data_IF_378979132125
#
_entry.id   IF_378979132125
#
_cell.length_a   1.000
_cell.length_b   1.000
_cell.length_c   1.000
_cell.angle_alpha   90.00
_cell.angle_beta   90.00
_cell.angle_gamma   90.00
#
_symmetry.space_group_name_H-M   'P 1'
#
loop_
_entity.id
_entity.type
_entity.pdbx_description
1 polymer ?
#
# COMPACT_ATOMS: atom_id res chain seq x y z
N UNK A 1 3.88 7.34 6.35
CA UNK A 1 2.00 8.00 5.72
C UNK A 1 2.17 8.56 4.28
N UNK A 2 3.56 9.14 4.09
CA UNK A 2 3.46 9.91 3.10
C UNK A 2 3.64 8.73 1.88
N UNK A 3 4.22 7.48 1.93
CA UNK A 3 4.60 6.70 1.01
C UNK A 3 2.81 5.95 -0.18
N UNK A 4 1.96 6.34 2.06
CA UNK A 4 0.85 4.81 1.79
C UNK A 4 0.12 6.21 0.92
N UNK A 5 -0.26 7.42 1.06
CA UNK A 5 -0.85 8.61 0.95
C UNK A 5 -0.32 8.56 -0.77
N UNK A 6 0.51 8.57 -1.09
CA UNK A 6 1.20 8.69 -2.75
C UNK A 6 0.71 7.73 -3.32
N UNK A 7 0.56 6.15 -2.22
CA UNK A 7 -0.20 5.43 -3.09
C UNK A 7 -1.96 5.17 -3.60
N UNK A 8 -2.74 6.10 -2.83
CA UNK A 8 -4.08 6.34 -2.76
C UNK A 8 -3.72 7.36 -3.86
N UNK A 9 -3.29 8.74 -3.79
CA UNK A 9 -3.11 9.23 -5.39
C UNK A 9 -2.86 9.14 -6.43
N UNK A 10 -2.01 8.41 -6.64
CA UNK A 10 -1.51 7.60 -7.98
C UNK A 10 -3.09 6.23 -7.95
N UNK A 11 -3.49 6.09 -7.25
CA UNK A 11 -4.89 5.03 -7.77
C UNK A 11 -6.12 6.38 -8.24
N UNK A 12 -6.29 7.22 -7.30
CA UNK A 12 -7.00 8.31 -7.88
C UNK A 12 -6.89 8.97 -9.34
N UNK A 13 -6.20 9.40 -9.34
CA UNK A 13 -5.12 9.79 -10.67
C UNK A 13 -5.34 8.80 -11.72
N UNK A 14 -4.58 7.20 -11.81
CA UNK A 14 -4.50 6.51 -13.34
C UNK A 14 -5.59 5.57 -12.72
N UNK A 15 -5.99 5.72 -14.27
CA UNK A 15 -7.43 4.68 -14.41
C UNK A 15 -6.68 3.09 -14.04
N UNK A 16 -7.09 2.19 -13.10
CA UNK A 16 -6.37 0.89 -12.67
C UNK A 16 -6.77 -0.10 -13.66
N UNK A 17 -8.28 0.20 -14.22
CA UNK A 17 -7.94 -0.92 -15.58
C UNK A 17 -7.99 -0.08 -16.63
N UNK A 18 -7.58 -1.47 -17.62
CA UNK A 18 -6.74 -1.48 -18.73
C UNK A 18 -8.08 -0.84 -20.37
N UNK A 19 -8.20 0.26 -20.85
CA UNK A 19 -9.26 0.81 -21.41
C UNK A 19 -9.39 -0.18 -22.74
N UNK A 20 -7.85 0.21 -23.45
CA UNK A 20 -7.29 -0.44 -24.70
C UNK A 20 -7.11 -2.10 -25.04
N UNK A 21 -8.22 -2.77 -23.83
CA UNK A 21 -7.63 -4.43 -24.22
C UNK A 21 -8.12 -5.07 -25.89
N UNK A 22 -8.42 -4.26 -27.12
CA UNK A 22 -8.65 -4.58 -28.44
C UNK A 22 -7.28 -4.09 -29.41
N UNK A 23 -6.63 -2.98 -28.54
CA UNK A 23 -5.46 -3.18 -29.48
C UNK A 23 -4.01 -3.69 -28.93
N UNK A 24 -4.11 -4.54 -27.46
CA UNK A 24 -2.70 -5.34 -27.40
C UNK A 24 -2.91 -6.23 -27.40
N UNK A 25 -3.57 -7.03 -28.16
CA UNK A 25 -3.60 -8.29 -28.27
C UNK A 25 -4.28 -9.58 -27.49
N UNK A 26 -4.21 -10.54 -27.12
CA UNK A 26 -4.62 -11.36 -26.68
C UNK A 26 -3.69 -11.50 -25.62
N UNK A 27 -4.07 -10.39 -24.06
CA UNK A 27 -3.44 -10.86 -23.46
C UNK A 27 -4.04 -11.42 -21.79
N UNK A 28 -3.12 -12.37 -21.35
CA UNK A 28 -3.79 -12.84 -20.07
C UNK A 28 -3.91 -12.01 -19.13
N UNK A 29 -5.24 -12.52 -18.46
CA UNK A 29 -5.43 -11.74 -16.97
C UNK A 29 -4.73 -11.59 -16.34
N UNK A 30 -3.55 -13.17 -16.31
CA UNK A 30 -2.56 -12.53 -15.29
C UNK A 30 -1.30 -11.32 -15.60
N UNK A 31 -1.41 -11.36 -16.72
CA UNK A 31 -0.69 -10.10 -17.43
C UNK A 31 -0.81 -9.02 -17.79
N UNK A 32 -2.12 -8.79 -17.65
CA UNK A 32 -2.73 -7.58 -17.49
C UNK A 32 -2.52 -6.76 -15.99
N UNK A 33 -3.09 -8.05 -15.07
CA UNK A 33 -3.13 -7.65 -13.82
C UNK A 33 -1.13 -7.27 -13.84
N UNK A 34 -0.09 -7.87 -13.86
CA UNK A 34 1.07 -7.84 -13.19
C UNK A 34 1.69 -6.69 -13.93
N UNK A 35 1.16 -6.39 -15.31
CA UNK A 35 1.75 -4.99 -16.19
C UNK A 35 1.00 -3.90 -15.58
N UNK A 36 -0.13 -3.34 -15.21
CA UNK A 36 -0.75 -2.40 -14.66
C UNK A 36 -0.17 -2.41 -12.95
N UNK A 37 0.29 -3.65 -12.42
CA UNK A 37 0.96 -3.56 -11.10
C UNK A 37 2.48 -2.47 -11.38
N UNK A 38 3.10 -3.10 -12.17
CA UNK A 38 4.38 -2.95 -12.31
C UNK A 38 4.26 -1.52 -12.26
N UNK A 39 3.64 -0.55 -13.30
CA UNK A 39 3.48 1.04 -13.36
C UNK A 39 2.91 1.68 -11.98
N UNK A 40 2.25 1.04 -11.01
CA UNK A 40 2.07 1.36 -10.35
C UNK A 40 2.98 1.53 -9.04
N UNK A 41 3.73 0.09 -8.84
CA UNK A 41 5.05 0.01 -8.09
C UNK A 41 6.36 0.75 -8.71
N UNK A 42 6.63 1.28 -9.86
CA UNK A 42 7.29 1.87 -10.59
C UNK A 42 7.53 3.65 -9.66
N UNK A 43 6.22 3.89 -10.26
CA UNK A 43 5.66 5.12 -9.80
C UNK A 43 6.04 5.02 -8.22
N UNK A 44 4.96 4.22 -7.60
CA UNK A 44 5.37 3.69 -5.81
C UNK A 44 7.09 4.44 -5.68
N UNK A 45 8.02 3.74 -6.32
CA UNK A 45 9.11 3.34 -6.10
C UNK A 45 10.06 4.65 -5.90
N UNK A 46 9.64 5.30 -6.89
CA UNK A 46 10.53 6.81 -7.62
C UNK A 46 9.64 7.78 -6.33
N UNK A 47 8.59 7.75 -6.17
CA UNK A 47 8.27 9.07 -4.75
C UNK A 47 8.93 8.29 -3.45
N UNK A 48 8.90 7.25 -3.17
CA UNK A 48 9.32 6.32 -1.66
C UNK A 48 11.26 6.91 -1.79
N UNK A 49 11.75 6.50 -2.81
CA UNK A 49 13.21 7.58 -3.00
C UNK A 49 13.25 8.97 -2.79
N UNK A 50 12.32 9.48 -3.05
CA UNK A 50 12.39 10.74 -3.19
C UNK A 50 11.77 11.18 -1.82
N UNK A 51 11.19 11.08 -1.21
CA UNK A 51 10.21 10.61 0.61
C UNK A 51 11.94 10.43 1.74
N UNK A 52 12.27 9.44 1.07
CA UNK A 52 13.77 8.67 2.37
C UNK A 52 14.88 9.76 1.57
N UNK A 53 15.53 10.22 0.82
CA UNK A 53 16.43 10.71 0.13
C UNK A 53 15.88 12.33 0.85
N UNK A 54 14.81 12.61 0.45
CA UNK A 54 14.51 14.11 1.58
C UNK A 54 14.37 14.09 2.75
N UNK A 55 14.15 12.82 3.43
CA UNK A 55 14.32 12.76 5.51
C UNK A 55 15.39 12.88 5.35
N UNK A 56 17.05 11.91 5.14
CA UNK A 56 17.79 12.04 4.62
C UNK A 56 18.88 13.46 4.72
N UNK A 57 18.48 14.07 3.34
CA UNK A 57 19.53 15.19 2.45
C UNK A 57 19.18 16.59 2.89
N UNK A 58 17.77 16.50 2.76
CA UNK A 58 16.93 17.76 3.08
C UNK A 58 16.42 18.36 4.16
N UNK A 59 16.06 17.46 5.11
CA UNK A 59 15.65 17.69 6.93
C UNK A 59 16.43 17.61 7.73
N UNK A 60 17.88 16.64 7.24
CA UNK A 60 18.83 15.49 7.86
C UNK A 60 18.63 14.95 9.22
N UNK A 61 17.69 14.01 9.12
CA UNK A 61 17.36 13.36 10.05
C UNK A 61 18.41 12.57 10.28
N UNK A 62 18.19 12.09 11.97
CA UNK A 62 19.54 11.31 12.87
C UNK A 62 19.16 9.91 12.27
N UNK A 63 20.14 9.57 11.29
CA UNK A 63 20.15 7.82 11.04
C UNK A 63 21.33 7.12 11.09
N UNK A 64 21.37 6.25 11.58
CA UNK A 64 22.30 5.22 11.86
C UNK A 64 22.67 4.18 10.93
N UNK A 65 21.62 3.65 10.34
CA UNK A 65 21.55 2.94 8.87
C UNK A 65 21.11 3.51 8.06
N UNK A 66 21.42 4.96 7.34
CA UNK A 66 20.76 5.75 6.10
C UNK A 66 20.18 4.31 4.83
N UNK A 67 21.21 3.45 4.70
CA UNK A 67 21.01 2.50 3.55
C UNK A 67 19.86 1.62 3.90
N UNK A 68 19.64 1.10 5.07
CA UNK A 68 18.75 0.07 5.29
C UNK A 68 16.99 1.31 5.50
N UNK A 69 17.30 2.36 5.86
CA UNK A 69 15.86 3.03 6.01
C UNK A 69 15.64 3.57 4.43
N UNK A 70 16.45 3.58 3.39
CA UNK A 70 15.78 3.28 2.15
C UNK A 70 15.35 2.55 1.65
N UNK A 71 15.87 1.49 2.18
CA UNK A 71 15.37 0.32 1.78
C UNK A 71 14.37 -0.49 2.34
N UNK A 72 13.78 -0.33 3.76
CA UNK A 72 12.68 -0.11 4.13
C UNK A 72 11.52 0.49 3.34
N UNK A 73 12.02 1.73 2.57
CA UNK A 73 10.85 2.97 2.42
C UNK A 73 10.58 2.24 1.05
N UNK A 74 11.78 1.48 0.17
CA UNK A 74 11.08 1.25 -0.82
C UNK A 74 10.64 -0.10 -0.75
N UNK A 75 10.73 -0.73 0.12
CA UNK A 75 9.86 -1.88 0.43
C UNK A 75 8.62 -2.19 0.54
N UNK A 76 8.31 -1.01 1.78
CA UNK A 76 7.09 -0.67 1.68
C UNK A 76 6.20 0.19 0.97
N UNK A 77 7.05 1.00 -0.15
CA UNK A 77 6.25 1.40 -1.30
C UNK A 77 5.76 0.25 -2.31
N UNK A 78 6.28 -0.73 -2.37
CA UNK A 78 6.15 -2.05 -3.34
C UNK A 78 5.13 -2.34 -2.66
N UNK A 79 5.06 -2.74 -1.08
CA UNK A 79 3.87 -3.52 -0.92
C UNK A 79 2.60 -2.71 -0.39
N UNK A 80 2.62 -1.66 -0.41
CA UNK A 80 1.51 -0.71 -0.48
C UNK A 80 0.83 -1.03 -1.79
N UNK A 81 2.03 -0.31 -2.51
CA UNK A 81 1.34 0.01 -4.10
C UNK A 81 0.49 -0.94 -4.69
N UNK A 82 1.39 -2.15 -4.37
CA UNK A 82 1.08 -3.81 -4.85
C UNK A 82 -0.59 -3.73 -4.18
N UNK A 83 -0.47 -3.48 -2.93
CA UNK A 83 -2.30 -3.94 -2.11
C UNK A 83 -3.00 -3.24 -2.51
N UNK A 84 -2.44 -1.77 -2.65
CA UNK A 84 -3.46 -1.04 -2.59
C UNK A 84 -4.36 -1.11 -4.30
N UNK A 85 -3.06 -1.18 -4.91
CA UNK A 85 -3.83 -1.69 -6.44
C UNK A 85 -4.57 -2.53 -6.66
N UNK A 86 -4.24 -3.92 -6.22
CA UNK A 86 -5.19 -5.26 -5.61
C UNK A 86 -6.27 -4.78 -5.47
N UNK A 87 -6.45 -4.10 -3.84
CA UNK A 87 -7.72 -3.88 -3.71
C UNK A 87 -8.72 -2.81 -4.54
N UNK A 88 -8.16 -2.11 -5.64
CA UNK A 88 -9.42 -1.48 -6.21
C UNK A 88 -9.25 -2.41 -7.63
N UNK A 89 -8.06 -3.11 -7.83
CA UNK A 89 -8.66 -3.79 -8.99
C UNK A 89 -9.59 -5.13 -8.80
N UNK A 90 -9.67 -5.41 -7.85
CA UNK A 90 -10.61 -6.41 -7.10
C UNK A 90 -12.38 -5.48 -7.45
N UNK A 91 -12.06 -4.46 -6.43
CA UNK A 91 -13.49 -3.33 -5.81
C UNK A 91 -13.84 -2.52 -6.58
N UNK A 92 -12.93 -1.67 -7.22
CA UNK A 92 -13.01 -0.73 -8.25
C UNK A 92 -13.50 0.46 -6.96
N UNK A 93 -14.23 1.51 -7.76
CA UNK A 93 -14.39 3.10 -6.20
C UNK A 93 -14.98 2.16 -5.03
N UNK A 94 -15.23 1.02 -4.88
CA UNK A 94 -15.65 0.87 -3.24
C UNK A 94 -13.95 1.00 -2.94
N UNK A 95 -13.30 -0.30 -3.53
CA UNK A 95 -11.63 -0.58 -2.94
C UNK A 95 -11.02 1.16 -2.65
N UNK A 96 -11.39 2.04 -3.53
CA UNK A 96 -10.70 3.61 -2.89
C UNK A 96 -11.25 4.05 -1.75
N UNK A 97 -12.34 3.84 -1.42
CA UNK A 97 -13.45 3.89 -0.31
C UNK A 97 -12.28 3.25 0.68
N UNK A 98 -12.37 1.61 0.82
CA UNK A 98 -11.79 0.58 1.76
C UNK A 98 -10.35 1.27 2.05
N UNK A 99 -9.44 1.85 0.97
CA UNK A 99 -8.02 1.99 0.72
C UNK A 99 -8.32 3.66 1.89
N UNK A 100 -8.98 4.06 1.70
CA UNK A 100 -9.18 5.50 3.21
C UNK A 100 -9.49 5.51 3.91
N UNK A 101 -10.54 4.52 4.32
CA UNK A 101 -10.48 4.04 5.42
C UNK A 101 -9.36 3.00 6.31
N UNK A 102 -8.68 2.46 5.67
CA UNK A 102 -7.22 1.64 6.33
C UNK A 102 -6.32 2.74 6.56
N UNK A 103 -5.93 3.71 5.87
CA UNK A 103 -5.32 4.91 5.92
C UNK A 103 -5.66 5.28 8.02
N UNK A 104 -7.04 6.08 7.44
CA UNK A 104 -7.28 6.40 9.33
C UNK A 104 -7.05 5.52 10.30
N UNK A 105 -7.62 4.17 9.85
CA UNK A 105 -7.50 3.10 11.14
C UNK A 105 -5.83 2.81 11.59
N UNK A 106 -5.22 2.98 10.43
CA UNK A 106 -3.56 2.68 10.61
C UNK A 106 -2.86 4.16 11.45
N UNK A 107 -3.48 5.59 10.96
CA UNK A 107 -2.81 6.78 10.83
C UNK A 107 -3.07 6.33 12.58
N UNK A 108 -4.40 6.55 13.69
CA UNK A 108 -4.55 6.02 14.75
C UNK A 108 -3.80 4.67 15.50
N UNK A 109 -3.74 3.47 14.59
CA UNK A 109 -3.43 2.35 15.30
C UNK A 109 -1.97 1.65 15.81
N UNK A 110 -1.13 2.53 14.66
CA UNK A 110 0.29 2.00 14.18
C UNK A 110 1.42 2.62 15.33
N UNK A 111 1.15 3.21 16.43
CA UNK A 111 2.14 3.19 17.32
C UNK A 111 3.09 4.66 16.87
N UNK A 112 2.69 5.52 15.57
CA UNK A 112 3.84 5.89 15.34
C UNK A 112 3.81 7.49 15.44
N UNK A 113 2.37 8.17 16.09
CA UNK A 113 2.65 9.63 17.07
C UNK A 113 2.28 9.37 18.65
N UNK A 114 1.82 8.05 18.87
CA UNK A 114 1.85 8.16 20.35
C UNK A 114 1.79 6.73 20.59
N UNK A 115 2.40 6.12 22.14
CA UNK A 115 2.44 4.66 22.56
C UNK A 115 1.40 3.87 22.07
N UNK A 116 1.64 3.12 21.61
CA UNK A 116 0.51 2.31 21.14
C UNK A 116 -0.56 1.81 23.37
N UNK A 117 0.25 2.08 24.15
CA UNK A 117 -0.09 1.81 26.03
C UNK A 117 -1.11 2.59 25.75
N UNK A 118 -1.04 3.82 25.40
CA UNK A 118 -1.79 4.91 26.04
C UNK A 118 -3.54 4.94 25.15
N UNK A 119 -3.82 4.13 24.49
CA UNK A 119 -4.68 4.22 22.84
C UNK A 119 -5.96 3.12 23.46
N UNK A 120 -6.60 3.63 22.98
CA UNK A 120 -7.95 2.64 23.13
C UNK A 120 -7.74 1.37 22.52
N UNK A 121 -8.15 0.42 23.56
CA UNK A 121 -8.33 -1.17 23.83
C UNK A 121 -8.93 -1.43 22.44
N UNK A 122 -9.13 -0.96 21.06
CA UNK A 122 -9.34 -1.17 19.94
C UNK A 122 -8.07 -0.84 19.08
N UNK A 123 -7.46 -0.02 19.17
CA UNK A 123 -6.50 0.08 18.77
C UNK A 123 -5.22 -0.73 18.96
N UNK A 124 -5.13 -1.09 20.34
CA UNK A 124 -4.49 -1.90 20.95
C UNK A 124 -4.28 -3.21 20.07
N UNK A 125 -5.43 -3.44 20.11
CA UNK A 125 -5.67 -5.02 19.65
C UNK A 125 -5.20 -5.22 17.91
N UNK A 126 -5.60 -4.40 17.35
CA UNK A 126 -5.37 -4.10 15.72
C UNK A 126 -4.05 -3.77 15.62
N UNK A 127 -3.12 -3.47 16.13
CA UNK A 127 -2.45 -2.52 15.95
C UNK A 127 -0.69 -3.79 15.78
N UNK A 128 -0.90 -4.88 16.04
CA UNK A 128 0.10 -6.11 15.82
C UNK A 128 -0.22 -6.65 14.11
N UNK A 129 -1.40 -6.17 13.76
CA UNK A 129 -2.32 -6.46 12.40
C UNK A 129 -1.68 -5.31 11.36
N UNK A 130 -1.45 -3.87 11.93
CA UNK A 130 -1.65 -3.03 10.19
C UNK A 130 -0.02 -2.92 9.53
N UNK A 131 -0.46 -2.63 8.84
CA UNK A 131 1.15 -3.16 7.75
C UNK A 131 2.30 -1.48 8.08
N UNK A 132 1.33 -0.07 8.30
CA UNK A 132 2.18 0.79 9.44
C UNK A 132 2.80 0.65 10.68
N UNK A 133 2.59 -0.37 11.32
CA UNK A 133 3.29 -0.87 12.94
C UNK A 133 4.84 -1.41 12.15
N UNK A 134 4.75 -1.98 11.02
CA UNK A 134 6.22 -3.15 10.51
C UNK A 134 6.74 -2.21 9.96
N UNK A 135 6.38 -1.11 9.15
CA UNK A 135 7.03 -0.15 8.38
C UNK A 135 7.91 0.70 9.78
N UNK A 136 7.27 1.48 10.55
CA UNK A 136 7.53 2.24 11.80
C UNK A 136 8.33 1.83 12.22
N UNK A 137 7.88 0.38 13.04
CA UNK A 137 9.40 0.21 13.71
C UNK A 137 10.53 -0.72 13.12
N UNK A 138 10.33 -1.02 11.50
CA UNK A 138 11.77 -0.91 11.03
C UNK A 138 12.18 0.51 10.56
N UNK A 139 11.77 1.25 10.43
CA UNK A 139 12.42 2.83 9.94
C UNK A 139 12.96 3.17 11.52
N UNK A 140 12.15 2.70 12.46
CA UNK A 140 13.17 3.51 13.75
C UNK A 140 13.88 2.70 14.36
N UNK A 141 14.24 1.14 14.05
CA UNK A 141 15.46 0.59 14.08
C UNK A 141 16.79 1.29 13.45
N UNK A 142 16.09 1.84 11.94
CA UNK A 142 17.16 2.29 11.27
C UNK A 142 17.53 3.74 11.76
N UNK A 143 16.80 4.55 12.13
CA UNK A 143 16.87 5.79 13.15
C UNK A 143 17.82 5.51 14.41
N UNK A 144 17.43 4.90 15.68
CA UNK A 144 17.57 4.48 16.27
C UNK A 144 18.50 3.57 17.42
N UNK A 145 19.11 2.60 15.85
CA UNK A 145 20.36 1.87 15.65
C UNK A 145 19.39 0.10 15.81
N UNK A 146 19.87 -0.65 15.09
CA UNK A 146 19.25 -1.99 14.63
C UNK A 146 19.31 -2.49 16.02
N UNK A 147 18.36 -3.60 16.44
CA UNK A 147 19.08 -4.49 17.69
C UNK A 147 18.54 -6.03 16.94
N UNK A 148 19.10 -7.01 17.18
CA UNK A 148 19.23 -8.20 16.71
C UNK A 148 18.46 -8.22 15.16
N UNK A 149 17.38 -8.73 14.89
CA UNK A 149 16.77 -9.65 13.96
C UNK A 149 16.13 -8.59 13.98
N UNK A 150 14.89 -7.91 14.71
CA UNK A 150 13.63 -7.32 14.45
C UNK A 150 13.36 -6.33 13.12
N UNK A 151 14.52 -5.89 12.78
CA UNK A 151 13.98 -4.57 11.13
C UNK A 151 13.92 -6.23 10.29
N UNK A 152 14.50 -7.21 10.14
CA UNK A 152 14.02 -8.20 9.23
C UNK A 152 12.81 -9.39 9.41
N UNK A 153 12.37 -9.43 10.77
CA UNK A 153 11.12 -9.69 11.50
C UNK A 153 10.58 -9.30 10.55
N UNK A 154 10.21 -7.47 10.63
CA UNK A 154 8.97 -6.57 10.32
C UNK A 154 9.10 -7.00 8.79
N UNK A 155 10.08 -7.00 8.13
CA UNK A 155 10.01 -6.99 6.73
C UNK A 155 9.48 -8.76 6.54
N UNK A 156 9.61 -9.80 6.96
CA UNK A 156 8.83 -10.70 6.73
C UNK A 156 7.76 -10.36 7.22
N UNK A 157 6.87 -9.82 8.16
CA UNK A 157 5.42 -9.80 8.01
C UNK A 157 5.20 -8.90 7.30
N UNK A 158 5.40 -7.94 6.35
CA UNK A 158 4.95 -7.05 5.03
C UNK A 158 5.02 -7.69 4.04
N UNK A 159 5.89 -8.78 4.37
CA UNK A 159 5.72 -9.75 3.11
C UNK A 159 4.43 -10.25 2.63
N UNK A 160 3.96 -10.73 3.99
CA UNK A 160 2.60 -11.46 3.95
C UNK A 160 1.54 -10.32 3.73
N UNK A 161 1.87 -9.46 3.44
CA UNK A 161 0.86 -7.92 2.34
C UNK A 161 0.61 -8.70 1.39
N UNK A 162 1.96 -8.76 1.07
CA UNK A 162 2.28 -9.16 -0.82
C UNK A 162 1.49 -10.06 -1.22
N UNK A 163 1.35 -11.44 -0.32
CA UNK A 163 0.85 -12.69 -0.31
C UNK A 163 -0.93 -11.97 -0.40
N UNK A 164 -1.38 -11.69 0.64
CA UNK A 164 -2.87 -11.16 0.21
C UNK A 164 -3.40 -9.84 -0.81
N UNK A 165 -2.30 -9.21 -0.87
CA UNK A 165 -2.58 -8.36 -2.53
C UNK A 165 -3.06 -9.00 -3.35
N UNK A 166 -1.93 -10.22 -3.87
CA UNK A 166 -2.25 -11.42 -4.32
C UNK A 166 -3.25 -11.85 -4.69
N UNK A 167 -3.26 -12.36 -3.72
CA UNK A 167 -4.99 -13.20 -3.52
C UNK A 167 -6.40 -12.05 -3.51
N UNK A 168 -5.94 -11.07 -3.14
CA UNK A 168 -7.21 -9.75 -3.26
C UNK A 168 -7.30 -10.10 -4.73
N UNK A 169 -6.19 -9.44 -5.83
CA UNK A 169 -5.95 -8.94 -6.95
C UNK A 169 -6.36 -10.16 -7.83
N UNK A 170 -5.81 -10.99 -7.88
CA UNK A 170 -6.14 -12.22 -8.48
C UNK A 170 -7.23 -13.32 -8.11
N UNK A 171 -8.16 -13.63 -7.17
CA UNK A 171 -9.12 -14.30 -6.48
C UNK A 171 -10.19 -13.68 -6.67
N UNK A 172 -10.37 -12.48 -5.77
CA UNK A 172 -11.22 -11.81 -5.78
C UNK A 172 -11.58 -11.23 -6.91
N UNK A 173 -11.28 -10.63 -7.63
CA UNK A 173 -11.27 -10.14 -9.30
C UNK A 173 -11.96 -11.06 -9.90
N UNK A 174 -11.52 -12.26 -9.49
CA UNK A 174 -12.69 -13.10 -10.35
C UNK A 174 -13.61 -13.62 -9.83
N UNK A 175 -13.83 -13.52 -8.65
CA UNK A 175 -15.14 -13.59 -7.80
C UNK A 175 -16.35 -12.97 -8.22
N UNK A 176 -15.72 -11.48 -7.84
CA UNK A 176 -16.48 -10.30 -7.77
C UNK A 176 -16.69 -9.31 -9.17
N UNK A 177 -16.24 -9.67 -10.22
CA UNK A 177 -16.05 -9.34 -11.50
C UNK A 177 -17.71 -9.13 -11.72
N UNK A 178 -18.54 -9.67 -11.87
CA UNK A 178 -19.84 -9.54 -11.99
C UNK A 178 -21.10 -8.36 -10.92
N UNK A 179 -20.74 -8.91 -9.32
CA UNK A 179 -21.29 -7.47 -8.77
C UNK A 179 -20.93 -6.23 -8.56
N UNK A 180 -19.45 -6.07 -9.33
CA UNK A 180 -18.78 -4.81 -8.92
C UNK A 180 -19.33 -4.36 -9.92
N UNK A 181 -19.60 -5.15 -11.52
CA UNK A 181 -19.90 -4.60 -12.47
C UNK A 181 -21.11 -3.80 -12.42
N UNK A 182 -21.91 -4.88 -11.50
CA UNK A 182 -23.62 -4.11 -11.36
C UNK A 182 -23.46 -2.90 -10.73
N UNK A 183 -22.58 -3.07 -9.93
CA UNK A 183 -22.99 -1.47 -8.93
C UNK A 183 -22.27 -0.60 -9.61
N UNK A 184 -21.25 -0.43 -10.13
CA UNK A 184 -20.78 0.48 -11.48
C UNK A 184 -21.90 1.08 -12.13
N UNK A 185 -22.38 0.01 -12.65
CA UNK A 185 -23.59 0.54 -13.63
C UNK A 185 -24.82 1.49 -13.36
N UNK A 186 -25.11 1.34 -11.92
CA UNK A 186 -26.03 1.40 -11.02
C UNK A 186 -25.53 3.35 -10.78
N UNK A 187 -24.00 3.18 -9.95
CA UNK A 187 -23.60 4.12 -10.21
C UNK A 187 -23.15 5.40 -11.10
N UNK A 188 -23.38 4.97 -12.52
CA UNK A 188 -23.11 5.44 -14.05
C UNK A 188 -24.75 6.08 -13.75
N UNK A 189 -25.72 5.23 -13.92
CA UNK A 189 -27.18 5.46 -14.00
C UNK A 189 -27.72 6.59 -13.24
N UNK A 190 -26.89 6.88 -11.85
CA UNK A 190 -27.41 8.18 -11.04
C UNK A 190 -26.83 9.46 -11.25
N UNK A 191 -25.91 9.48 -12.10
CA UNK A 191 -24.85 10.90 -12.48
C UNK A 191 -24.20 10.99 -11.42
N UNK A 192 -23.60 10.07 -10.42
CA UNK A 192 -23.18 10.53 -9.56
C UNK A 192 -21.29 10.28 -9.65
N UNK A 193 -21.19 9.61 -11.07
CA UNK A 193 -19.43 9.71 -11.38
C UNK A 193 -19.53 10.74 -12.55
#
# INVERSE_FOLDING_TARGET
LAIWVGAIILIAVFNPTVKHKKEIGNVTFSQEFFGRAFTFMTFGFIQSLIICLGDLYFLKIQCYNPGLFILVGCFASLVFSLFMYSLVAAFGDIGKAVAVIMLVVQLGGSGGTFPIDVTPAFFREIHPYLPFTFVINAMRECVCGTWESDYWMDLVKLCAYIIIALVIGLFFRFLFKKPVKFFTKKLEETDLL
#
